data_IF_333227447943
#
_entry.id   IF_333227447943
#
_cell.length_a   1.000
_cell.length_b   1.000
_cell.length_c   1.000
_cell.angle_alpha   90.00
_cell.angle_beta   90.00
_cell.angle_gamma   90.00
#
_symmetry.space_group_name_H-M   'P 1'
#
loop_
_entity.id
_entity.type
_entity.pdbx_description
1 polymer ?
#
# COMPACT_ATOMS: atom_id res chain seq x y z
N UNK A 1 10.30 32.75 -6.96
CA UNK A 1 9.65 31.52 -6.09
C UNK A 1 8.87 31.00 -6.85
N UNK A 2 8.82 29.64 -6.99
CA UNK A 2 8.06 28.90 -7.90
C UNK A 2 7.05 28.47 -7.04
N UNK A 3 5.62 28.46 -7.39
CA UNK A 3 3.90 28.11 -7.02
C UNK A 3 4.41 27.18 -6.87
N UNK A 4 3.46 26.69 -5.54
CA UNK A 4 2.88 25.49 -5.00
C UNK A 4 1.86 24.67 -6.33
N UNK A 5 2.37 24.05 -6.75
CA UNK A 5 1.51 23.34 -7.45
C UNK A 5 0.13 22.50 -6.50
N UNK A 6 -1.01 22.79 -7.24
CA UNK A 6 -1.77 22.36 -6.45
C UNK A 6 -2.03 20.74 -6.41
N UNK A 7 -2.02 20.32 -5.51
CA UNK A 7 -1.99 18.72 -4.95
C UNK A 7 -3.48 18.57 -5.18
N UNK A 8 -4.11 17.92 -6.69
CA UNK A 8 -5.32 17.62 -6.83
C UNK A 8 -5.02 15.76 -6.23
N UNK A 9 -5.54 16.05 -5.02
CA UNK A 9 -5.15 14.03 -4.04
C UNK A 9 -6.18 13.87 -5.19
N UNK A 10 -6.28 12.87 -5.62
CA UNK A 10 -7.78 12.05 -6.39
C UNK A 10 -7.63 11.95 -4.49
N UNK A 11 -9.64 11.88 -4.55
CA UNK A 11 -10.21 10.99 -3.27
C UNK A 11 -10.12 9.49 -3.21
N UNK A 12 -9.53 9.23 -2.36
CA UNK A 12 -10.38 7.73 -1.31
C UNK A 12 -11.55 6.89 -1.90
N UNK A 13 -12.29 7.78 -2.00
CA UNK A 13 -13.62 7.80 -1.99
C UNK A 13 -14.41 7.67 -3.38
N UNK A 14 -13.71 7.94 -4.33
CA UNK A 14 -14.09 7.83 -6.09
C UNK A 14 -13.99 6.56 -6.32
N UNK A 15 -14.44 5.41 -5.67
CA UNK A 15 -14.67 4.37 -5.95
C UNK A 15 -13.57 3.24 -6.64
N UNK A 16 -12.41 3.90 -6.64
CA UNK A 16 -11.10 3.19 -7.52
C UNK A 16 -10.01 2.89 -6.48
N UNK A 17 -10.66 2.34 -5.28
CA UNK A 17 -9.83 1.72 -4.11
C UNK A 17 -11.07 1.09 -3.19
N UNK A 18 -10.62 -0.01 -2.90
CA UNK A 18 -11.06 -0.84 -2.02
C UNK A 18 -10.82 -1.60 -0.66
N UNK A 19 -11.04 -1.06 0.18
CA UNK A 19 -10.59 -1.52 1.96
C UNK A 19 -10.20 -3.31 1.38
N UNK A 20 -9.21 -3.22 2.06
CA UNK A 20 -8.16 -4.43 2.14
C UNK A 20 -7.57 -4.55 3.68
N UNK A 21 -7.80 -5.87 3.66
CA UNK A 21 -6.99 -6.50 4.98
C UNK A 21 -6.10 -7.01 4.97
N UNK A 22 -4.56 -7.21 5.24
CA UNK A 22 -3.86 -7.98 5.63
C UNK A 22 -3.94 -9.52 5.78
N UNK A 23 -4.13 -10.52 4.81
CA UNK A 23 -4.42 -11.75 5.83
C UNK A 23 -3.44 -12.58 5.83
N UNK A 24 -1.76 -12.10 5.84
CA UNK A 24 -0.67 -13.09 6.37
C UNK A 24 0.29 -12.30 5.54
N UNK A 25 1.52 -13.08 5.50
CA UNK A 25 2.54 -13.30 5.18
C UNK A 25 3.48 -14.19 4.94
N UNK A 26 4.17 -14.01 4.20
CA UNK A 26 5.15 -15.60 3.46
C UNK A 26 6.50 -15.02 2.99
N UNK A 27 7.00 -16.14 2.65
CA UNK A 27 8.20 -15.49 2.34
C UNK A 27 8.33 -15.42 0.16
N UNK A 28 8.65 -14.45 -0.42
CA UNK A 28 8.34 -14.46 -1.75
C UNK A 28 8.85 -15.26 -2.97
N UNK A 29 8.31 -15.49 -3.47
CA UNK A 29 8.51 -16.84 -4.47
C UNK A 29 9.73 -16.43 -5.45
N UNK A 30 9.62 -15.21 -5.48
CA UNK A 30 10.81 -15.28 -6.56
C UNK A 30 11.88 -14.65 -5.95
N UNK A 31 12.15 -14.20 -5.25
CA UNK A 31 13.36 -13.65 -4.37
C UNK A 31 13.08 -13.39 -2.91
N UNK A 32 14.05 -14.92 -2.60
CA UNK A 32 14.64 -14.91 -1.09
C UNK A 32 14.92 -13.59 0.16
N UNK A 33 15.42 -12.38 -0.61
CA UNK A 33 15.19 -11.31 0.35
C UNK A 33 14.49 -10.69 0.13
N UNK A 34 13.02 -11.21 0.03
CA UNK A 34 11.62 -10.45 -0.15
C UNK A 34 10.81 -11.22 0.83
N UNK A 35 9.65 -10.38 1.41
CA UNK A 35 8.26 -10.79 1.98
C UNK A 35 7.28 -10.52 1.14
N UNK A 36 6.37 -11.50 0.39
CA UNK A 36 5.03 -11.48 0.00
C UNK A 36 3.83 -11.21 0.95
N UNK A 37 2.89 -10.09 1.03
CA UNK A 37 1.70 -9.56 1.59
C UNK A 37 0.82 -10.46 1.40
N UNK A 38 -0.47 -10.92 1.60
CA UNK A 38 -1.52 -11.15 1.30
C UNK A 38 -3.04 -10.27 1.46
N UNK A 39 -3.61 -9.46 0.63
CA UNK A 39 -4.38 -8.46 0.78
C UNK A 39 -5.69 -9.41 0.45
N UNK A 40 -6.77 -9.33 1.19
CA UNK A 40 -8.12 -9.72 0.88
C UNK A 40 -8.99 -8.73 1.06
N UNK A 41 -9.56 -8.35 -0.16
CA UNK A 41 -10.51 -7.59 -0.30
C UNK A 41 -12.14 -7.83 -0.53
N UNK A 42 -12.76 -7.25 -0.20
CA UNK A 42 -14.61 -7.46 -0.83
C UNK A 42 -14.73 -8.36 -1.88
N UNK A 43 -13.53 -7.82 -3.45
CA UNK A 43 -14.07 -8.73 -4.22
C UNK A 43 -12.99 -9.82 -4.97
N UNK A 44 -11.87 -9.56 -4.55
CA UNK A 44 -10.86 -10.51 -4.52
C UNK A 44 -9.78 -10.06 -3.55
N UNK A 45 -8.86 -11.73 -3.51
CA UNK A 45 -6.98 -11.29 -2.75
C UNK A 45 -5.93 -10.83 -4.19
N UNK A 46 -5.49 -9.67 -2.94
CA UNK A 46 -3.74 -9.82 -4.00
C UNK A 46 -2.63 -9.41 -3.34
N UNK A 47 -1.74 -9.81 -3.88
CA UNK A 47 -0.59 -10.10 -3.44
C UNK A 47 0.77 -9.41 -3.97
N UNK A 48 1.48 -9.11 -2.86
CA UNK A 48 2.70 -8.00 -3.48
C UNK A 48 4.11 -8.54 -2.12
N UNK A 49 5.24 -8.83 -3.12
CA UNK A 49 6.17 -8.68 -2.79
C UNK A 49 6.98 -7.43 -2.43
N UNK A 50 7.77 -7.14 -0.99
CA UNK A 50 9.02 -6.23 -0.67
C UNK A 50 9.88 -7.03 -0.35
N UNK A 51 10.68 -6.07 -0.17
CA UNK A 51 12.39 -6.38 0.47
C UNK A 51 12.04 -6.48 1.47
N UNK A 52 12.23 -7.84 2.47
CA UNK A 52 12.85 -7.92 3.46
C UNK A 52 12.99 -6.72 4.38
N UNK A 53 12.22 -6.27 5.42
CA UNK A 53 12.75 -4.95 6.10
C UNK A 53 13.95 -5.69 7.36
N UNK A 54 15.05 -4.93 7.60
CA UNK A 54 15.57 -5.32 8.75
C UNK A 54 14.96 -5.53 10.25
N UNK A 55 15.69 -6.25 10.77
CA UNK A 55 14.35 -6.70 11.75
C UNK A 55 14.28 -5.80 12.76
N UNK A 56 12.67 -5.49 12.96
CA UNK A 56 12.17 -4.30 13.61
C UNK A 56 11.84 -2.72 13.32
N UNK A 57 10.63 -2.60 13.49
CA UNK A 57 9.92 -1.83 14.26
C UNK A 57 8.59 -2.58 14.28
N UNK A 58 8.22 -3.12 15.69
CA UNK A 58 6.95 -2.65 15.95
C UNK A 58 6.81 -1.63 16.95
N UNK A 59 6.23 -0.64 15.99
CA UNK A 59 5.93 0.47 15.91
C UNK A 59 4.36 0.68 15.49
N UNK A 60 3.24 -0.01 15.76
CA UNK A 60 1.74 0.32 15.29
C UNK A 60 1.65 1.70 15.14
N UNK A 61 1.92 2.21 13.95
CA UNK A 61 2.08 3.71 13.21
C UNK A 61 0.70 3.53 13.02
N UNK A 62 -0.60 4.18 13.58
CA UNK A 62 -1.76 4.68 13.61
C UNK A 62 -1.75 5.53 12.16
N UNK A 63 -2.49 4.94 11.07
CA UNK A 63 -2.56 5.91 9.74
C UNK A 63 -3.62 4.71 9.11
N UNK A 64 -3.68 5.72 7.56
CA UNK A 64 -4.17 4.87 6.23
C UNK A 64 -3.75 4.73 5.06
N UNK A 65 -3.15 3.61 4.53
CA UNK A 65 -2.28 3.88 3.24
C UNK A 65 -3.34 3.47 2.26
N UNK A 66 -3.15 3.65 0.77
CA UNK A 66 -3.59 2.93 -0.31
C UNK A 66 -2.47 3.51 -1.03
N UNK A 67 -2.41 1.74 -1.91
CA UNK A 67 -1.83 0.84 -2.67
C UNK A 67 -2.29 0.90 -4.05
N UNK A 68 -1.86 1.77 -4.68
CA UNK A 68 -2.02 2.25 -6.31
C UNK A 68 -1.04 1.72 -7.32
N UNK A 69 -1.94 2.01 -8.42
CA UNK A 69 -0.59 1.51 -9.85
C UNK A 69 -0.05 3.13 -9.84
N UNK A 70 1.21 3.18 -9.56
CA UNK A 70 2.59 4.01 -10.27
C UNK A 70 2.83 3.57 -11.85
N UNK A 71 3.54 4.72 -12.11
CA UNK A 71 4.56 4.33 -13.46
C UNK A 71 5.12 3.17 -13.60
N UNK A 72 5.86 2.78 -12.05
CA UNK A 72 6.59 1.25 -11.84
C UNK A 72 6.11 0.19 -11.46
N UNK A 73 5.13 0.60 -11.67
CA UNK A 73 4.47 -1.40 -10.62
C UNK A 73 3.39 -0.29 -9.01
N UNK A 74 3.30 -0.95 -8.55
CA UNK A 74 2.94 -0.24 -7.40
C UNK A 74 3.48 0.06 -6.45
N UNK A 75 2.33 1.27 -6.05
CA UNK A 75 3.38 1.97 -4.99
C UNK A 75 2.12 1.88 -3.55
N UNK A 76 2.83 2.35 -2.44
CA UNK A 76 2.10 2.73 -1.19
C UNK A 76 2.39 4.23 -1.03
N UNK A 77 0.97 4.90 -1.15
CA UNK A 77 0.82 6.17 -0.59
C UNK A 77 -0.14 6.86 0.44
N UNK A 78 0.76 7.82 1.56
CA UNK A 78 -0.56 8.02 2.56
C UNK A 78 -1.58 8.60 2.20
N UNK A 79 -2.80 8.13 3.22
CA UNK A 79 -3.68 8.76 2.71
C UNK A 79 -4.28 9.79 4.13
N UNK A 80 -4.29 10.90 3.96
CA UNK A 80 -4.45 12.00 5.16
C UNK A 80 -6.20 12.99 5.24
N UNK A 81 -7.20 12.86 5.58
CA UNK A 81 -8.58 13.40 5.73
C UNK A 81 -8.97 12.73 4.46
N UNK A 82 -8.97 11.44 3.65
CA UNK A 82 -9.74 10.83 2.82
C UNK A 82 -9.25 11.25 1.35
N UNK A 83 -8.03 11.84 1.21
CA UNK A 83 -7.22 12.13 0.12
C UNK A 83 -5.69 11.79 -0.04
N UNK A 84 -5.84 10.98 -1.36
CA UNK A 84 -3.86 10.36 -1.76
C UNK A 84 -3.15 11.57 -1.18
N UNK A 85 -2.48 11.31 -0.44
CA UNK A 85 -0.96 11.98 -0.22
C UNK A 85 0.41 11.66 -1.01
N UNK A 86 1.21 11.75 -0.27
CA UNK A 86 2.43 11.17 -1.01
C UNK A 86 2.97 10.03 -1.09
N UNK A 87 3.93 9.71 -1.76
CA UNK A 87 4.48 8.56 -1.83
C UNK A 87 5.31 7.93 -0.62
N UNK A 88 4.65 6.49 -0.56
CA UNK A 88 5.78 6.26 1.01
C UNK A 88 6.96 5.38 0.14
N UNK A 89 8.00 5.53 0.49
CA UNK A 89 9.08 4.15 0.16
C UNK A 89 8.52 3.26 0.97
N UNK A 90 9.40 2.06 0.74
CA UNK A 90 8.59 0.71 1.00
C UNK A 90 9.48 0.40 2.83
N UNK A 91 10.38 1.39 3.16
CA UNK A 91 10.76 1.03 4.34
C UNK A 91 9.92 1.55 5.16
N UNK A 92 8.98 2.66 5.01
CA UNK A 92 8.51 3.43 6.04
C UNK A 92 6.36 2.40 5.66
N UNK A 93 6.31 2.38 4.38
CA UNK A 93 4.81 1.62 4.19
C UNK A 93 4.76 0.05 4.76
N UNK A 94 5.83 -0.36 4.89
CA UNK A 94 6.04 -1.86 5.06
C UNK A 94 5.29 -2.16 7.02
N UNK A 95 6.63 -1.50 7.69
CA UNK A 95 6.44 -1.49 9.07
C UNK A 95 4.42 -0.75 9.14
N UNK A 96 4.37 -0.32 8.54
CA UNK A 96 2.80 0.44 8.97
C UNK A 96 1.76 -0.72 8.14
N UNK A 97 2.15 -1.16 7.46
CA UNK A 97 1.15 -2.43 7.15
C UNK A 97 1.19 -3.40 7.74
N UNK A 98 2.53 -4.04 8.24
CA UNK A 98 2.75 -5.05 9.52
C UNK A 98 2.01 -4.63 10.91
N UNK A 99 2.08 -3.26 10.94
CA UNK A 99 1.54 -2.75 12.29
C UNK A 99 0.08 -2.34 12.23
N UNK A 100 -0.53 -2.86 11.34
CA UNK A 100 -1.69 -2.92 11.09
C UNK A 100 -2.40 -1.64 10.70
N UNK A 101 -2.23 -1.01 10.20
CA UNK A 101 -2.58 0.66 9.32
C UNK A 101 -3.87 0.30 8.20
N UNK A 102 -4.92 1.01 8.03
CA UNK A 102 -5.74 0.95 7.70
C UNK A 102 -5.54 0.68 5.75
N UNK A 103 -6.03 -0.12 5.53
CA UNK A 103 -5.37 -0.32 3.98
C UNK A 103 -6.48 0.04 2.77
N UNK A 104 -6.13 0.23 2.03
CA UNK A 104 -6.67 0.46 0.69
C UNK A 104 -5.88 0.03 -0.81
N UNK A 105 -6.51 -0.63 -1.48
CA UNK A 105 -6.06 -1.40 -2.70
C UNK A 105 -6.30 -1.13 -3.89
N UNK A 106 -5.62 0.02 -4.70
CA UNK A 106 -6.36 0.73 -6.03
C UNK A 106 -6.96 -0.88 -6.73
N UNK A 107 -8.55 -0.97 -7.26
CA UNK A 107 -9.16 -1.97 -7.78
C UNK A 107 -8.73 -2.48 -8.92
N UNK A 108 -7.91 -1.60 -9.99
CA UNK A 108 -6.67 -1.93 -10.56
C UNK A 108 -6.08 -2.96 -10.34
N UNK A 109 -5.23 -3.15 -9.12
CA UNK A 109 -4.78 -4.18 -9.06
C UNK A 109 -4.87 -5.49 -8.90
N UNK A 110 -6.34 -5.46 -8.10
CA UNK A 110 -7.01 -6.49 -7.64
C UNK A 110 -7.75 -7.56 -9.22
N UNK A 111 -7.75 -6.54 -10.05
CA UNK A 111 -8.55 -6.82 -11.24
C UNK A 111 -7.61 -7.77 -12.29
N UNK A 112 -6.40 -6.70 -12.34
CA UNK A 112 -5.58 -7.41 -13.55
C UNK A 112 -4.07 -8.43 -12.39
N UNK A 113 -4.63 -8.58 -11.23
CA UNK A 113 -3.43 -9.51 -10.42
C UNK A 113 -1.94 -9.61 -10.81
N UNK A 114 -1.31 -7.89 -10.55
CA UNK A 114 -0.07 -7.77 -10.90
C UNK A 114 0.64 -8.12 -9.68
#
# INVERSE_FOLDING_TARGET
MPKPQCLTGSRLVDGSFVSATLGGSRGCPARSDFIELFFVTGESSWTWCFPEPPEQSAGGTAGTIALAVGPYGAQARSVDEGVLGLVLPTSEALPMILGGCQIYVARKLVERGW
#
